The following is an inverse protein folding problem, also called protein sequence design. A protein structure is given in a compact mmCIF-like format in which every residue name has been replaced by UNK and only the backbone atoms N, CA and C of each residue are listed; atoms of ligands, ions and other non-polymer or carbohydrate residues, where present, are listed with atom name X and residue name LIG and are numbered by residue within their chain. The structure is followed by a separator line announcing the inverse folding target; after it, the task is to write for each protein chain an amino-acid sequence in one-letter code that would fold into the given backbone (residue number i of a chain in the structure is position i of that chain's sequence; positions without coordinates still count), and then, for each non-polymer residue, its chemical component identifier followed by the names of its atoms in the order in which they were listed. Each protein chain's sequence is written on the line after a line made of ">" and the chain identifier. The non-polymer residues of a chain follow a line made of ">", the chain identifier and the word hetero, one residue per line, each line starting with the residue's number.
data_IF_738795155312
#
_entry.id   IF_738795155312
#
_cell.length_a   1.000
_cell.length_b   1.000
_cell.length_c   1.000
_cell.angle_alpha   90.00
_cell.angle_beta   90.00
_cell.angle_gamma   90.00
#
_symmetry.space_group_name_H-M   'P 1'
#
loop_
_entity.id
_entity.type
_entity.pdbx_description
1 polymer ?
#
# COMPACT_ATOMS: atom_id res chain seq x y z
N UNK A 1 6.61 -0.20 -22.98
CA UNK A 1 4.68 -0.90 -22.64
C UNK A 1 4.83 -1.04 -21.10
N UNK A 2 5.03 -1.41 -19.95
CA UNK A 2 4.46 -1.56 -18.45
C UNK A 2 4.64 -0.55 -17.75
N UNK A 3 5.89 0.19 -18.05
CA UNK A 3 5.92 1.63 -17.47
C UNK A 3 4.51 2.59 -17.60
N UNK A 4 3.95 2.64 -19.07
CA UNK A 4 2.83 3.38 -19.06
C UNK A 4 1.64 3.13 -18.46
N UNK A 5 1.20 2.00 -18.26
CA UNK A 5 0.26 1.14 -17.21
C UNK A 5 0.01 1.90 -16.38
N UNK A 6 1.20 1.74 -15.46
CA UNK A 6 1.40 2.33 -14.34
C UNK A 6 1.03 4.40 -14.06
N UNK A 7 2.10 4.61 -15.33
CA UNK A 7 1.28 6.21 -15.54
C UNK A 7 -0.11 6.22 -15.84
N UNK A 8 -0.68 5.20 -16.18
CA UNK A 8 -2.54 5.64 -16.96
C UNK A 8 -3.12 5.32 -15.58
N UNK A 9 -2.59 4.65 -14.34
CA UNK A 9 -3.49 4.04 -13.33
C UNK A 9 -3.25 5.53 -12.27
N UNK A 10 -2.38 6.26 -12.27
CA UNK A 10 -1.46 7.47 -11.71
C UNK A 10 -2.49 8.32 -11.71
N UNK A 11 -2.72 8.39 -13.11
CA UNK A 11 -3.82 9.55 -13.97
C UNK A 11 -5.03 9.64 -13.61
N UNK A 12 -5.30 8.46 -14.07
CA UNK A 12 -6.47 7.80 -13.21
C UNK A 12 -7.18 8.39 -11.78
N UNK A 13 -6.52 8.25 -11.16
CA UNK A 13 -6.31 8.06 -10.08
C UNK A 13 -6.12 9.38 -9.30
N UNK A 14 -5.53 10.58 -10.11
CA UNK A 14 -5.68 12.19 -9.73
C UNK A 14 -6.42 12.20 -10.31
N UNK A 15 -7.43 12.42 -11.65
CA UNK A 15 -8.64 12.14 -12.14
C UNK A 15 -9.93 11.94 -10.91
N UNK A 16 -9.67 10.72 -10.39
CA UNK A 16 -10.70 10.44 -8.92
C UNK A 16 -10.61 10.97 -8.07
N UNK A 17 -9.63 11.84 -7.27
CA UNK A 17 -9.33 12.27 -6.27
C UNK A 17 -8.75 13.92 -6.41
N UNK A 18 -9.31 14.79 -6.77
CA UNK A 18 -9.07 16.30 -7.62
C UNK A 18 -8.90 17.06 -6.51
N UNK A 19 -9.23 16.69 -4.98
CA UNK A 19 -8.94 17.26 -3.48
C UNK A 19 -7.67 16.88 -3.36
N UNK A 20 -7.20 16.12 -3.71
CA UNK A 20 -5.59 15.51 -3.47
C UNK A 20 -4.36 16.63 -3.80
N UNK A 21 -3.01 16.83 -3.25
CA UNK A 21 -2.30 17.35 -3.50
C UNK A 21 -1.56 16.33 -4.60
N UNK A 22 -1.17 16.59 -5.99
CA UNK A 22 -0.64 15.94 -6.95
C UNK A 22 0.67 16.07 -6.90
N UNK A 23 1.54 17.05 -6.43
CA UNK A 23 3.06 17.19 -6.40
C UNK A 23 3.68 15.85 -6.78
N UNK A 24 3.76 15.13 -5.60
CA UNK A 24 4.22 13.89 -5.46
C UNK A 24 3.89 13.11 -6.78
N UNK A 25 2.50 13.04 -7.15
CA UNK A 25 2.27 12.10 -7.97
C UNK A 25 2.31 12.55 -9.39
N UNK A 26 2.93 13.65 -9.83
CA UNK A 26 3.40 14.33 -11.18
C UNK A 26 4.65 14.13 -10.99
N UNK A 27 5.71 14.31 -9.72
CA UNK A 27 6.88 13.54 -9.81
C UNK A 27 7.50 12.68 -10.23
N UNK A 28 6.62 11.64 -9.39
CA UNK A 28 6.43 10.17 -9.67
C UNK A 28 5.99 9.75 -11.35
N UNK A 29 5.34 10.27 -11.38
CA UNK A 29 5.08 10.25 -13.65
C UNK A 29 6.15 10.35 -14.07
N UNK A 30 7.02 11.91 -14.12
CA UNK A 30 8.00 12.13 -14.18
C UNK A 30 9.40 10.67 -14.05
N UNK A 31 9.38 10.39 -12.57
CA UNK A 31 10.51 9.38 -12.40
C UNK A 31 10.36 8.45 -13.17
N UNK A 32 8.83 7.62 -13.64
CA UNK A 32 8.55 6.57 -14.05
C UNK A 32 9.05 7.01 -15.63
N UNK A 33 8.71 8.06 -16.01
CA UNK A 33 8.48 7.68 -17.47
C UNK A 33 10.26 7.95 -17.94
N UNK A 34 10.97 8.77 -17.49
CA UNK A 34 11.95 8.90 -17.45
C UNK A 34 13.66 7.93 -17.18
N UNK A 35 12.99 6.73 -16.38
CA UNK A 35 13.78 5.65 -15.50
C UNK A 35 13.27 4.73 -16.01
N UNK A 36 14.15 3.77 -16.74
CA UNK A 36 13.57 2.53 -17.29
C UNK A 36 13.77 1.46 -16.06
N UNK A 37 14.21 1.58 -15.28
CA UNK A 37 14.75 1.01 -13.97
C UNK A 37 13.99 1.79 -12.42
N UNK A 38 13.01 1.92 -12.88
CA UNK A 38 12.19 2.29 -11.20
C UNK A 38 11.59 1.56 -10.58
N UNK A 39 11.13 0.06 -11.79
CA UNK A 39 10.83 -1.14 -10.36
C UNK A 39 11.66 -1.72 -9.42
N UNK A 40 13.12 -0.96 -10.04
CA UNK A 40 14.28 -2.20 -9.76
C UNK A 40 14.31 -1.46 -7.84
N UNK A 41 14.54 -2.27 -6.73
CA UNK A 41 14.75 -1.97 -5.11
C UNK A 41 16.38 -1.43 -5.35
N UNK A 42 16.78 -0.23 -4.93
CA UNK A 42 18.46 -0.26 -5.39
C UNK A 42 18.56 0.25 -3.74
N UNK A 43 19.51 0.27 -3.29
CA UNK A 43 19.97 0.34 -1.80
C UNK A 43 20.86 1.55 -1.91
N UNK A 44 20.35 2.77 -1.92
CA UNK A 44 21.54 3.96 -1.97
C UNK A 44 20.48 4.97 -1.85
N UNK A 45 21.68 6.32 -1.17
CA UNK A 45 21.00 7.31 -0.74
C UNK A 45 20.18 8.28 -1.40
N UNK A 46 19.33 8.06 -1.42
CA UNK A 46 18.11 8.78 -2.18
C UNK A 46 17.45 8.05 -2.93
N UNK A 47 17.28 6.94 -3.22
CA UNK A 47 16.58 6.25 -3.68
C UNK A 47 15.25 6.17 -3.40
N UNK A 48 14.17 6.00 -4.74
CA UNK A 48 12.98 5.91 -5.03
C UNK A 48 12.65 4.59 -5.20
N UNK A 49 11.43 3.99 -4.67
CA UNK A 49 10.94 2.89 -4.54
C UNK A 49 9.47 2.62 -5.01
N UNK A 50 9.00 1.88 -5.58
CA UNK A 50 7.69 1.54 -5.76
C UNK A 50 7.19 0.32 -5.41
N UNK A 51 6.74 0.66 -4.64
CA UNK A 51 5.45 -0.41 -3.66
C UNK A 51 4.46 -0.55 -3.89
N UNK A 52 3.31 -1.48 -3.48
CA UNK A 52 2.28 -1.90 -4.06
C UNK A 52 1.48 -2.91 -2.53
N UNK A 53 0.51 -2.52 -2.13
CA UNK A 53 -0.47 -2.99 -0.86
C UNK A 53 -1.65 -3.57 -1.08
N UNK A 54 -1.77 -4.16 -0.55
CA UNK A 54 -3.14 -4.72 -0.34
C UNK A 54 -4.16 -4.32 1.14
N UNK A 55 -5.22 -3.11 0.88
CA UNK A 55 -6.01 -3.12 2.05
C UNK A 55 -7.14 -4.25 2.03
N UNK A 56 -7.28 -4.95 2.54
CA UNK A 56 -7.72 -6.36 2.99
C UNK A 56 -9.21 -6.07 3.90
N UNK A 57 -9.67 -6.30 3.26
CA UNK A 57 -11.01 -6.35 3.98
C UNK A 57 -12.28 -7.33 4.69
N UNK A 58 -12.57 -7.27 5.37
CA UNK A 58 -14.28 -8.47 6.36
C UNK A 58 -15.29 -8.06 4.84
N UNK A 59 -16.01 -8.72 4.28
CA UNK A 59 -16.62 -8.82 3.15
C UNK A 59 -18.05 -7.99 3.39
N UNK A 60 -18.00 -7.56 4.83
CA UNK A 60 -19.03 -6.04 5.02
C UNK A 60 -18.05 -4.69 5.07
N UNK A 61 -16.86 -4.62 5.05
CA UNK A 61 -15.93 -3.38 4.84
C UNK A 61 -16.24 -2.85 6.26
N UNK A 62 -16.46 -3.46 7.46
CA UNK A 62 -16.17 -2.90 8.85
C UNK A 62 -15.25 -3.12 9.45
N UNK A 63 -14.70 -4.00 9.31
CA UNK A 63 -12.65 -4.42 9.24
C UNK A 63 -11.74 -4.06 8.54
N UNK A 64 -10.28 -3.55 8.63
CA UNK A 64 -9.19 -4.15 8.08
C UNK A 64 -8.25 -4.61 8.69
N UNK A 65 -7.72 -5.76 7.74
CA UNK A 65 -6.35 -6.46 8.20
C UNK A 65 -5.30 -5.87 8.04
N UNK A 66 -4.49 -5.50 9.41
CA UNK A 66 -3.40 -5.07 9.76
C UNK A 66 -2.36 -6.31 10.18
N UNK A 67 -1.21 -5.98 9.65
CA UNK A 67 0.22 -7.12 10.19
C UNK A 67 1.27 -5.71 10.65
N UNK A 68 1.79 -6.19 12.04
CA UNK A 68 2.63 -5.56 12.70
C UNK A 68 3.92 -6.00 12.21
N UNK A 69 4.94 -5.00 11.70
CA UNK A 69 5.80 -4.90 10.81
C UNK A 69 7.05 -5.13 12.14
N UNK A 70 7.60 -5.85 12.14
CA UNK A 70 9.14 -6.13 13.11
C UNK A 70 10.18 -5.06 13.12
N UNK A 71 10.53 -4.75 11.64
CA UNK A 71 11.71 -4.03 11.58
C UNK A 71 11.08 -2.36 11.88
N UNK A 72 9.97 -1.99 11.17
CA UNK A 72 9.80 -0.54 11.41
C UNK A 72 8.64 -0.57 12.63
N UNK A 73 8.29 -1.50 13.14
CA UNK A 73 7.67 -1.03 14.90
C UNK A 73 6.29 -0.65 14.85
N UNK A 74 5.49 -0.76 13.31
CA UNK A 74 4.69 -0.35 13.15
C UNK A 74 3.49 -1.43 12.21
N UNK A 75 1.98 -1.11 12.93
CA UNK A 75 0.87 -1.56 11.73
C UNK A 75 1.11 -1.13 10.60
N UNK A 76 1.09 -2.19 9.43
CA UNK A 76 1.02 -1.62 8.25
C UNK A 76 -0.02 -2.92 7.72
N UNK A 77 0.04 -2.38 6.15
CA UNK A 77 -0.92 -3.62 5.27
C UNK A 77 -0.30 -4.51 4.48
N UNK A 78 -0.62 -5.45 4.38
CA UNK A 78 -0.05 -6.72 3.10
C UNK A 78 0.78 -5.92 2.38
N UNK A 79 1.76 -5.86 2.05
CA UNK A 79 2.41 -5.37 0.46
C UNK A 79 4.18 -5.08 0.59
N UNK A 80 4.57 -4.69 -0.44
CA UNK A 80 6.16 -5.04 -0.74
C UNK A 80 6.44 -3.96 -1.54
N UNK A 81 7.95 -3.91 -1.89
CA UNK A 81 8.52 -3.45 -3.04
C UNK A 81 8.16 -3.92 -4.52
N UNK A 82 8.13 -3.33 -5.56
CA UNK A 82 7.79 -3.79 -6.80
C UNK A 82 8.96 -4.63 -7.52
N UNK A 83 10.42 -4.60 -6.91
CA UNK A 83 11.20 -5.35 -7.26
C UNK A 83 11.05 -5.94 -8.35
N UNK A 84 11.16 -4.91 -9.35
CA UNK A 84 11.57 -5.32 -10.94
C UNK A 84 9.51 -5.51 -11.76
N UNK A 85 9.26 -5.74 -11.13
CA UNK A 85 7.81 -6.20 -11.27
C UNK A 85 6.82 -4.84 -11.55
N UNK A 86 6.57 -4.49 -13.15
CA UNK A 86 5.92 -3.18 -13.16
C UNK A 86 4.34 -3.14 -12.90
N UNK A 87 3.96 -4.86 -12.61
CA UNK A 87 2.24 -4.94 -12.72
C UNK A 87 2.22 -4.83 -10.78
N UNK A 88 1.78 -3.45 -10.70
CA UNK A 88 0.82 -3.36 -9.03
C UNK A 88 -0.14 -4.18 -8.93
N UNK A 89 -0.85 -4.32 -9.26
CA UNK A 89 -2.07 -5.67 -9.13
C UNK A 89 -1.17 -6.86 -8.65
N UNK A 90 -0.31 -7.28 -9.53
CA UNK A 90 0.32 -8.61 -8.95
C UNK A 90 1.12 -8.64 -8.16
N UNK A 91 2.20 -7.70 -7.88
CA UNK A 91 2.33 -7.53 -6.34
C UNK A 91 1.80 -7.47 -5.02
N UNK A 92 0.57 -6.48 -5.23
CA UNK A 92 0.11 -6.75 -4.29
C UNK A 92 -0.75 -7.91 -3.62
N UNK A 93 -0.90 -8.62 -4.79
CA UNK A 93 -2.30 -9.89 -4.45
C UNK A 93 -0.34 -11.01 -4.39
N UNK A 94 0.45 -10.86 -4.70
CA UNK A 94 1.79 -11.88 -4.32
C UNK A 94 2.24 -11.40 -2.97
N UNK A 95 2.49 -10.12 -2.20
CA UNK A 95 2.73 -10.00 -1.35
C UNK A 95 1.43 -10.59 -0.10
N UNK A 96 -0.02 -9.74 -0.49
CA UNK A 96 -1.08 -10.64 -0.04
C UNK A 96 -0.97 -11.71 0.64
N UNK A 97 -0.64 -12.83 -0.48
CA UNK A 97 -0.44 -14.52 -0.23
C UNK A 97 1.14 -14.60 0.23
N UNK A 98 1.90 -14.25 0.20
CA UNK A 98 3.08 -14.41 0.88
C UNK A 98 3.54 -14.12 2.27
N UNK A 99 2.25 -12.81 2.61
CA UNK A 99 2.28 -12.55 4.71
C UNK A 99 1.52 -12.90 5.42
N UNK A 100 0.07 -13.21 4.21
CA UNK A 100 -1.10 -13.62 5.05
C UNK A 100 -1.47 -14.98 4.56
N UNK A 101 -1.28 -15.80 3.66
CA UNK A 101 -1.57 -17.13 2.87
C UNK A 101 -2.74 -16.84 2.04
N UNK A 102 -3.59 -15.86 2.09
CA UNK A 102 -4.99 -15.31 1.27
C UNK A 102 -4.81 -15.42 -0.25
N UNK A 103 -5.03 -16.09 -1.52
CA UNK A 103 -5.10 -16.51 -2.67
C UNK A 103 -6.59 -15.97 -3.00
N UNK A 104 -6.78 -15.61 -4.65
CA UNK A 104 -7.76 -15.37 -4.84
C UNK A 104 -9.02 -14.29 -5.09
N UNK A 105 -8.41 -13.30 -4.43
CA UNK A 105 -8.85 -11.99 -4.06
C UNK A 105 -9.08 -11.01 -5.65
N UNK A 106 -10.62 -10.46 -5.62
CA UNK A 106 -10.89 -9.69 -6.24
C UNK A 106 -10.16 -8.48 -5.77
N UNK A 107 -9.28 -7.32 -7.13
CA UNK A 107 -9.42 -6.02 -6.45
C UNK A 107 -10.45 -5.41 -7.56
N UNK A 108 -11.44 -4.56 -6.08
CA UNK A 108 -12.57 -3.85 -5.98
C UNK A 108 -12.73 -2.77 -7.17
N UNK A 109 -11.38 -1.75 -7.20
CA UNK A 109 -11.12 -0.97 -8.20
C UNK A 109 -9.79 -1.55 -8.75
N UNK A 110 -9.50 -0.98 -10.65
CA UNK A 110 -8.47 -1.30 -11.00
C UNK A 110 -7.83 -0.23 -10.79
N UNK A 111 -8.30 1.57 -10.58
CA UNK A 111 -8.09 2.35 -9.82
C UNK A 111 -7.20 1.98 -8.18
N UNK A 112 -6.01 2.37 -7.99
CA UNK A 112 -5.85 2.36 -6.55
C UNK A 112 -6.71 3.49 -5.65
N UNK A 113 -6.55 2.93 -4.46
CA UNK A 113 -7.66 3.22 -3.11
C UNK A 113 -7.01 4.85 -3.03
N UNK A 114 -5.77 4.53 -3.15
CA UNK A 114 -4.65 5.84 -2.35
C UNK A 114 -3.22 5.20 -2.51
N UNK A 115 -2.85 6.44 -3.27
CA UNK A 115 -1.05 6.65 -3.20
C UNK A 115 -0.45 7.50 -2.69
N UNK A 116 0.56 7.39 -2.10
CA UNK A 116 1.26 7.63 -0.97
C UNK A 116 2.93 7.43 -0.88
N UNK A 117 3.42 8.77 -1.00
CA UNK A 117 4.52 9.12 -0.99
C UNK A 117 5.20 8.79 0.75
N UNK A 118 6.05 8.35 0.97
CA UNK A 118 6.80 7.92 2.53
C UNK A 118 8.25 8.32 2.05
N UNK A 119 9.04 9.39 2.79
CA UNK A 119 10.08 9.25 3.33
C UNK A 119 11.03 8.56 4.60
N UNK A 120 11.84 7.70 4.04
CA UNK A 120 12.42 6.80 5.15
C UNK A 120 14.14 7.48 5.75
N UNK A 121 13.53 7.49 6.60
CA UNK A 121 15.37 8.05 7.23
C UNK A 121 16.39 7.11 7.26
N UNK A 122 17.70 7.48 6.98
CA UNK A 122 19.11 6.55 7.19
C UNK A 122 18.62 5.64 8.39
N UNK A 123 18.00 6.21 9.61
CA UNK A 123 18.13 5.19 10.71
C UNK A 123 17.36 4.38 10.47
N UNK A 124 16.56 3.69 9.98
CA UNK A 124 15.36 2.77 9.95
C UNK A 124 15.77 1.51 8.35
N UNK A 125 17.08 1.94 7.54
CA UNK A 125 17.45 1.52 6.54
C UNK A 125 19.17 1.19 5.69
N UNK A 126 19.70 2.52 6.82
CA UNK A 126 21.10 2.91 6.60
C UNK A 126 21.52 3.78 5.49
N UNK A 127 20.12 4.11 5.08
CA UNK A 127 20.08 5.47 3.77
C UNK A 127 18.56 5.70 3.70
N UNK A 128 19.03 7.37 3.01
CA UNK A 128 17.73 7.87 3.06
C UNK A 128 16.78 7.08 1.85
N UNK A 129 15.70 7.05 1.91
CA UNK A 129 14.58 6.52 0.71
C UNK A 129 13.46 6.91 0.42
N UNK A 130 12.56 7.45 -0.35
CA UNK A 130 11.30 7.75 -0.44
C UNK A 130 10.77 6.34 -1.29
N UNK A 131 9.48 5.94 -0.73
CA UNK A 131 8.64 4.93 -1.12
C UNK A 131 7.38 5.45 -1.71
N UNK A 132 6.93 5.59 -3.06
CA UNK A 132 5.59 5.49 -3.54
C UNK A 132 4.91 4.47 -3.49
N UNK A 133 3.97 4.40 -2.76
CA UNK A 133 3.37 2.86 -2.23
C UNK A 133 1.49 3.26 -2.75
N UNK A 134 1.48 2.39 -3.30
CA UNK A 134 -0.34 2.08 -3.99
C UNK A 134 -0.92 1.40 -3.31
N UNK A 135 -2.33 1.75 -2.82
CA UNK A 135 -2.55 0.62 -2.08
C UNK A 135 -4.27 0.25 -2.66
N UNK A 136 -4.52 -0.92 -3.26
CA UNK A 136 -5.71 -1.41 -3.80
C UNK A 136 -6.66 -1.86 -2.44
N UNK A 137 -7.81 -2.21 -2.65
CA UNK A 137 -8.86 -2.72 -1.70
C UNK A 137 -9.17 -4.16 -2.04
N UNK A 138 -9.01 -5.15 -1.33
CA UNK A 138 -9.64 -6.52 -1.42
C UNK A 138 -10.57 -6.50 -0.67
N UNK A 139 -11.59 -7.52 -0.73
CA UNK A 139 -11.95 -8.17 0.78
C UNK A 139 -12.02 -9.87 0.44
N UNK A 140 -11.72 -9.94 1.65
CA UNK A 140 -11.45 -11.55 2.13
C UNK A 140 -12.26 -12.39 1.85
N UNK A 141 -11.76 -13.85 1.08
CA UNK A 141 -12.65 -14.70 -0.04
C UNK A 141 -13.55 -15.42 1.21
N UNK A 142 -14.46 -15.76 1.02
CA UNK A 142 -15.34 -16.55 2.13
C UNK A 142 -14.41 -17.87 2.46
N UNK A 143 -14.36 -18.38 3.63
CA UNK A 143 -14.11 -19.77 3.60
C UNK A 143 -12.19 -19.34 3.68
N UNK A 144 -11.51 -18.69 3.82
CA UNK A 144 -10.47 -18.32 4.25
C UNK A 144 -9.70 -17.10 5.21
N UNK A 145 -8.74 -17.70 5.56
CA UNK A 145 -8.18 -17.45 7.13
C UNK A 145 -7.11 -16.86 7.28
N UNK A 146 -6.65 -15.77 7.09
CA UNK A 146 -5.36 -15.19 7.09
C UNK A 146 -4.29 -15.55 8.53
N UNK A 147 -3.10 -16.07 7.92
CA UNK A 147 -1.92 -16.32 8.84
C UNK A 147 -0.95 -15.99 8.57
N UNK A 148 0.14 -15.41 9.65
CA UNK A 148 1.38 -15.48 9.49
C UNK A 148 2.27 -16.30 8.71
N UNK A 149 2.69 -15.86 7.80
CA UNK A 149 3.06 -16.54 6.81
C UNK A 149 4.84 -16.53 6.85
N UNK A 150 5.18 -15.00 7.11
CA UNK A 150 6.41 -14.24 7.77
C UNK A 150 6.96 -13.92 8.94
N UNK A 151 6.64 -14.74 9.29
CA UNK A 151 7.44 -14.46 10.84
C UNK A 151 7.94 -13.58 11.34
N UNK A 152 9.14 -13.75 10.39
CA UNK A 152 10.40 -12.72 10.54
C UNK A 152 10.27 -11.21 10.09
N UNK A 153 9.43 -10.88 9.67
CA UNK A 153 9.02 -9.59 9.12
C UNK A 153 7.63 -9.41 9.60
N UNK A 154 6.88 -10.21 10.11
CA UNK A 154 5.26 -9.96 11.04
C UNK A 154 5.21 -10.56 12.34
N UNK A 155 5.16 -10.21 13.06
CA UNK A 155 4.85 -10.48 14.53
C UNK A 155 3.64 -10.47 14.62
N UNK A 156 2.49 -10.02 14.25
CA UNK A 156 1.48 -10.01 14.41
C UNK A 156 0.19 -9.34 13.99
N UNK A 157 -0.89 -9.74 13.70
CA UNK A 157 -1.92 -9.20 12.72
C UNK A 157 -3.22 -9.13 13.43
N UNK A 158 -4.08 -8.53 12.76
CA UNK A 158 -5.55 -7.67 13.61
C UNK A 158 -6.48 -7.35 12.58
N UNK A 159 -7.08 -7.31 12.90
CA UNK A 159 -8.89 -7.07 12.04
C UNK A 159 -9.47 -5.75 12.67
N UNK A 160 -8.98 -4.66 12.54
CA UNK A 160 -9.20 -3.35 12.99
C UNK A 160 -10.68 -2.97 12.81
N UNK A 161 -11.48 -2.60 13.98
CA UNK A 161 -12.35 -1.65 13.02
C UNK A 161 -12.00 -0.36 12.99
N UNK A 162 -12.65 0.75 11.83
CA UNK A 162 -12.43 2.52 11.82
C UNK A 162 -11.84 3.00 13.42
N UNK A 163 -13.03 2.56 14.59
CA UNK A 163 -12.67 3.56 15.59
C UNK A 163 -11.40 2.75 16.25
N UNK A 164 -10.66 1.47 16.30
CA UNK A 164 -9.30 1.01 16.70
C UNK A 164 -8.44 1.57 15.77
N UNK A 165 -8.60 1.41 14.19
CA UNK A 165 -7.62 2.43 13.44
C UNK A 165 -7.19 3.64 13.53
N UNK A 166 -8.60 4.31 13.90
CA UNK A 166 -8.21 5.47 14.35
C UNK A 166 -7.05 6.19 15.16
N UNK A 167 -6.96 4.85 16.79
CA UNK A 167 -6.39 5.02 17.83
C UNK A 167 -5.06 4.85 17.06
N UNK A 168 -4.56 4.01 16.08
CA UNK A 168 -3.40 4.19 15.72
C UNK A 168 -2.78 5.83 14.72
N UNK A 169 -3.46 6.17 14.63
CA UNK A 169 -3.54 7.46 13.86
C UNK A 169 -2.51 8.80 14.40
N UNK A 170 -2.94 8.67 15.63
CA UNK A 170 -2.60 9.69 16.29
C UNK A 170 -0.93 9.38 16.74
N UNK A 171 -0.11 8.37 16.72
CA UNK A 171 0.74 8.22 16.73
C UNK A 171 1.62 7.38 15.31
N UNK A 172 0.57 7.93 14.10
CA UNK A 172 1.18 7.52 12.65
C UNK A 172 2.38 8.55 12.58
N UNK A 173 3.45 8.33 12.28
CA UNK A 173 4.53 8.94 11.91
C UNK A 173 4.93 9.67 10.47
N UNK A 174 3.87 8.44 9.40
CA UNK A 174 3.88 9.33 8.17
C UNK A 174 2.34 9.39 7.44
N UNK A 175 1.92 9.49 8.43
CA UNK A 175 -0.06 9.84 7.95
C UNK A 175 -0.60 8.75 6.86
N UNK A 176 -0.17 8.05 7.40
CA UNK A 176 -0.79 6.55 6.10
C UNK A 176 -1.77 6.62 6.73
N UNK A 177 -2.03 5.94 7.99
CA UNK A 177 -3.45 5.71 8.15
C UNK A 177 -4.41 6.80 8.18
N UNK A 178 -4.18 8.06 8.49
CA UNK A 178 -5.16 9.15 8.54
C UNK A 178 -5.84 9.04 7.10
N UNK A 179 -5.22 9.15 6.40
CA UNK A 179 -5.00 9.46 4.81
C UNK A 179 -6.35 8.07 4.48
N UNK A 180 -6.07 6.96 4.69
CA UNK A 180 -6.58 5.84 4.54
C UNK A 180 -8.32 5.75 5.49
N UNK A 181 -8.02 5.90 6.66
CA UNK A 181 -8.95 5.83 7.64
C UNK A 181 -10.12 6.97 6.84
N UNK A 182 -10.01 8.25 6.85
CA UNK A 182 -10.77 9.14 5.63
C UNK A 182 -11.28 8.53 4.96
N UNK A 183 -10.40 7.84 3.81
CA UNK A 183 -11.57 7.18 2.77
C UNK A 183 -12.21 5.72 3.22
N UNK A 184 -11.47 5.10 4.15
CA UNK A 184 -12.32 4.21 4.15
C UNK A 184 -13.78 4.40 4.97
N UNK A 185 -13.65 5.52 6.31
CA UNK A 185 -15.45 6.22 6.53
C UNK A 185 -16.09 6.35 5.64
N UNK A 186 -15.74 7.19 4.63
CA UNK A 186 -16.56 7.92 3.70
C UNK A 186 -17.17 6.51 2.32
N UNK A 187 -16.42 5.37 2.33
CA UNK A 187 -17.13 4.47 1.55
C UNK A 187 -17.47 3.42 2.49
N UNK A 188 -17.76 3.03 3.96
CA UNK A 188 -18.56 2.34 4.56
C UNK A 188 -20.39 3.90 4.89
N UNK A 189 -19.92 4.88 4.72
CA UNK A 189 -21.41 5.71 4.71
C UNK A 189 -22.09 5.44 3.54
N UNK A 190 -21.42 5.16 2.67
CA UNK A 190 -22.15 5.17 0.92
C UNK A 190 -22.60 3.59 0.70
N UNK A 191 -22.11 2.57 1.20
CA UNK A 191 -22.21 1.09 0.92
C UNK A 191 -23.29 1.12 2.34
#
# INVERSE_FOLDING_TARGET
>A
MQRQSLIVLIKEYIKKNPEEDIKDLESLITYIDTNPHCFKCIKQEGARHIASNMLLFSPDYKKMLCLWHTKIQAWTFPGGHCDGDPDAHAVARKELLEETGITDVEIADQVPFHIQRFDYKKEVYGYTKSIYAFFFIATIPDGQHPKIMEPDKCEKMHWFTPEEFEALTKNDKYNINANILRKWQRKVILS
#
